data_IF_225919730742
#
_entry.id   IF_225919730742
#
_cell.length_a   1.000
_cell.length_b   1.000
_cell.length_c   1.000
_cell.angle_alpha   90.00
_cell.angle_beta   90.00
_cell.angle_gamma   90.00
#
_symmetry.space_group_name_H-M   'P 1'
#
loop_
_entity.id
_entity.type
_entity.pdbx_description
1 polymer ?
#
# COMPACT_ATOMS: atom_id res chain seq x y z
N UNK A 1 44.01 5.85 -40.26
CA UNK A 1 43.68 4.16 -40.31
C UNK A 1 44.06 3.84 -38.84
N UNK A 2 45.52 4.41 -38.81
CA UNK A 2 45.84 3.61 -37.07
C UNK A 2 45.11 3.99 -36.25
N UNK A 3 44.29 5.14 -36.05
CA UNK A 3 43.39 5.69 -34.41
C UNK A 3 42.39 4.58 -35.05
N UNK A 4 41.55 4.20 -35.55
CA UNK A 4 40.83 3.62 -36.10
C UNK A 4 40.98 2.14 -35.49
N UNK A 5 42.10 1.51 -35.91
CA UNK A 5 42.27 0.54 -35.84
C UNK A 5 42.87 0.39 -34.30
N UNK A 6 43.27 0.99 -33.46
CA UNK A 6 43.61 1.13 -32.25
C UNK A 6 42.38 1.65 -31.77
N UNK A 7 41.29 2.05 -31.86
CA UNK A 7 40.01 2.40 -31.01
C UNK A 7 39.50 0.58 -31.24
N UNK A 8 39.39 0.17 -32.24
CA UNK A 8 39.15 -1.16 -32.34
C UNK A 8 39.73 -2.16 -31.40
N UNK A 9 41.12 -2.27 -31.42
CA UNK A 9 41.52 -2.96 -30.12
C UNK A 9 41.29 -2.68 -28.97
N UNK A 10 41.05 -1.63 -28.46
CA UNK A 10 40.33 -1.07 -27.39
C UNK A 10 39.16 -1.79 -26.95
N UNK A 11 38.08 -1.53 -27.69
CA UNK A 11 37.02 -2.17 -27.50
C UNK A 11 36.97 -3.61 -27.90
N UNK A 12 37.50 -4.36 -28.85
CA UNK A 12 37.81 -5.64 -28.82
C UNK A 12 38.18 -6.16 -27.30
N UNK A 13 39.47 -5.39 -27.01
CA UNK A 13 39.86 -5.65 -25.57
C UNK A 13 38.79 -5.85 -24.18
N UNK A 14 38.39 -5.01 -24.31
CA UNK A 14 37.17 -4.32 -23.39
C UNK A 14 35.90 -5.49 -23.32
N UNK A 15 35.37 -5.94 -24.63
CA UNK A 15 34.30 -7.03 -25.35
C UNK A 15 35.00 -8.51 -24.93
N UNK A 16 36.45 -8.47 -24.61
CA UNK A 16 36.71 -9.86 -24.93
C UNK A 16 36.26 -10.44 -23.34
N UNK A 17 35.05 -10.75 -23.30
CA UNK A 17 34.56 -11.95 -22.21
C UNK A 17 34.61 -13.46 -23.07
N UNK A 18 35.56 -13.88 -22.53
CA UNK A 18 35.34 -15.15 -22.67
C UNK A 18 34.57 -16.17 -22.83
N UNK A 19 33.49 -15.50 -21.89
CA UNK A 19 31.76 -16.05 -21.74
C UNK A 19 30.96 -15.99 -22.74
N UNK A 20 30.88 -14.30 -23.24
CA UNK A 20 30.09 -13.99 -24.11
C UNK A 20 30.57 -14.44 -25.88
N UNK A 21 31.66 -14.80 -25.62
CA UNK A 21 32.09 -15.43 -27.32
C UNK A 21 31.28 -16.90 -26.63
N UNK A 22 31.55 -17.15 -25.84
CA UNK A 22 30.62 -18.80 -26.11
C UNK A 22 29.84 -18.96 -26.04
N UNK A 23 29.07 -18.22 -25.15
CA UNK A 23 27.75 -17.54 -25.40
C UNK A 23 27.07 -17.82 -26.99
N UNK A 24 27.72 -16.73 -27.83
CA UNK A 24 27.31 -16.11 -29.20
C UNK A 24 27.97 -17.48 -29.86
N UNK A 25 29.00 -18.08 -29.64
CA UNK A 25 29.30 -19.37 -30.59
C UNK A 25 28.12 -20.51 -30.19
N UNK A 26 27.76 -20.47 -29.46
CA UNK A 26 27.01 -21.45 -29.00
C UNK A 26 25.07 -21.41 -29.58
N UNK A 27 24.80 -19.85 -29.38
CA UNK A 27 23.55 -19.39 -30.00
C UNK A 27 23.98 -19.74 -31.82
N UNK A 28 24.70 -18.84 -31.99
CA UNK A 28 25.05 -19.64 -34.01
C UNK A 28 25.41 -20.77 -34.00
N UNK A 29 25.63 -21.70 -33.29
CA UNK A 29 25.83 -23.49 -33.83
C UNK A 29 24.20 -23.85 -33.49
N UNK A 30 23.36 -23.18 -32.59
CA UNK A 30 21.80 -23.73 -32.52
C UNK A 30 20.93 -23.34 -33.49
N UNK A 31 21.30 -21.83 -34.01
CA UNK A 31 20.60 -21.16 -35.31
C UNK A 31 21.61 -21.73 -36.65
N UNK A 32 22.60 -22.37 -36.50
CA UNK A 32 23.03 -23.40 -38.14
C UNK A 32 22.04 -24.72 -37.70
N UNK A 33 22.54 -24.92 -36.77
CA UNK A 33 21.43 -26.59 -36.10
C UNK A 33 20.20 -26.42 -36.79
N UNK A 34 19.43 -25.26 -36.31
CA UNK A 34 18.17 -25.61 -36.61
C UNK A 34 17.20 -24.89 -37.54
N UNK A 35 18.01 -24.14 -38.83
CA UNK A 35 18.01 -23.59 -40.19
C UNK A 35 18.22 -24.01 -41.58
N UNK A 36 19.51 -24.55 -41.14
CA UNK A 36 20.45 -24.78 -42.07
C UNK A 36 20.82 -25.98 -42.64
N UNK A 37 20.74 -27.25 -41.31
CA UNK A 37 20.86 -28.11 -41.53
C UNK A 37 19.81 -29.31 -41.71
N UNK A 38 19.82 -30.41 -43.12
CA UNK A 38 18.74 -31.22 -42.95
C UNK A 38 18.69 -32.53 -42.06
N UNK A 39 17.55 -33.24 -41.47
CA UNK A 39 17.20 -33.41 -40.84
C UNK A 39 18.59 -35.11 -40.87
N UNK A 40 18.88 -35.50 -41.99
CA UNK A 40 20.28 -36.22 -42.23
C UNK A 40 21.27 -35.98 -41.60
N UNK A 41 21.49 -34.74 -41.84
CA UNK A 41 23.39 -34.07 -41.16
C UNK A 41 23.10 -33.87 -39.48
N UNK A 42 21.80 -33.92 -39.00
CA UNK A 42 21.96 -33.51 -37.57
C UNK A 42 22.01 -34.76 -36.48
N UNK A 43 21.96 -36.14 -37.30
CA UNK A 43 22.18 -37.09 -36.81
C UNK A 43 23.54 -38.17 -37.51
N UNK A 44 24.62 -36.48 -37.45
CA UNK A 44 25.84 -37.28 -38.01
C UNK A 44 26.71 -36.99 -36.97
N UNK A 45 27.09 -38.19 -35.84
CA UNK A 45 27.30 -38.31 -34.75
C UNK A 45 28.93 -38.20 -35.05
N UNK A 46 29.88 -37.43 -35.71
CA UNK A 46 31.05 -36.72 -36.03
C UNK A 46 31.05 -35.64 -36.05
N UNK A 47 29.67 -34.61 -36.35
CA UNK A 47 29.49 -33.33 -36.68
C UNK A 47 28.75 -33.05 -35.41
N UNK A 48 28.26 -33.42 -34.60
CA UNK A 48 26.86 -33.64 -33.54
C UNK A 48 27.26 -34.56 -32.48
N UNK A 49 28.52 -34.76 -31.85
CA UNK A 49 28.10 -35.70 -30.79
C UNK A 49 26.91 -35.87 -30.03
N UNK A 50 26.43 -36.99 -29.57
CA UNK A 50 25.35 -36.66 -28.82
C UNK A 50 25.99 -36.48 -27.25
N UNK A 51 27.43 -36.64 -27.01
CA UNK A 51 27.49 -35.86 -25.88
C UNK A 51 28.93 -35.33 -26.13
N UNK A 52 29.15 -34.16 -25.15
CA UNK A 52 30.21 -33.18 -25.38
C UNK A 52 30.80 -33.45 -23.72
N UNK A 53 32.20 -34.02 -23.60
CA UNK A 53 32.93 -33.56 -22.24
C UNK A 53 33.30 -32.45 -22.02
N UNK A 54 33.40 -31.49 -21.30
CA UNK A 54 34.14 -30.19 -20.70
C UNK A 54 35.04 -30.66 -19.78
N UNK A 55 36.43 -29.86 -19.49
CA UNK A 55 36.89 -29.98 -18.28
C UNK A 55 36.60 -28.63 -17.29
N UNK A 56 35.86 -29.11 -16.56
CA UNK A 56 35.33 -28.19 -15.54
C UNK A 56 36.47 -28.33 -14.23
N UNK A 57 37.36 -27.43 -13.79
CA UNK A 57 38.08 -27.23 -12.31
C UNK A 57 37.02 -27.32 -11.38
N UNK A 58 37.05 -28.46 -10.29
CA UNK A 58 36.81 -28.53 -9.32
C UNK A 58 36.20 -27.73 -8.42
N UNK A 59 37.48 -27.00 -8.08
CA UNK A 59 37.03 -25.47 -7.00
C UNK A 59 36.27 -24.74 -7.27
N UNK A 60 36.82 -24.04 -9.05
CA UNK A 60 36.04 -23.05 -9.65
C UNK A 60 34.68 -23.29 -9.80
N UNK A 61 34.22 -24.63 -10.18
CA UNK A 61 32.74 -24.81 -10.67
C UNK A 61 31.84 -24.97 -9.30
N UNK A 62 32.81 -25.66 -7.95
CA UNK A 62 31.77 -25.47 -7.19
C UNK A 62 31.80 -24.07 -6.38
N UNK A 63 32.67 -23.25 -6.33
CA UNK A 63 32.68 -21.61 -6.07
C UNK A 63 31.25 -20.76 -6.97
N UNK A 64 31.42 -21.19 -8.46
CA UNK A 64 30.45 -20.35 -9.38
C UNK A 64 28.93 -21.01 -8.64
N UNK A 65 28.87 -22.13 -8.57
CA UNK A 65 27.51 -23.07 -7.93
C UNK A 65 27.08 -22.25 -6.85
N UNK A 66 27.98 -22.23 -5.34
CA UNK A 66 27.57 -21.84 -4.41
C UNK A 66 27.49 -20.49 -4.54
N UNK A 67 27.86 -19.85 -5.47
CA UNK A 67 27.33 -18.30 -5.95
C UNK A 67 26.06 -18.22 -6.50
N UNK A 68 25.55 -18.86 -7.28
CA UNK A 68 24.55 -19.04 -8.18
C UNK A 68 23.38 -19.28 -6.70
N UNK A 69 23.33 -20.40 -6.34
CA UNK A 69 22.72 -20.61 -4.83
C UNK A 69 22.02 -19.56 -4.10
N UNK A 70 23.03 -18.67 -3.63
CA UNK A 70 22.88 -17.78 -2.95
C UNK A 70 22.59 -16.26 -3.65
N UNK A 71 22.81 -16.37 -4.60
CA UNK A 71 22.20 -14.94 -5.78
C UNK A 71 20.51 -15.70 -5.76
N UNK A 72 20.36 -16.93 -5.72
CA UNK A 72 18.95 -17.52 -6.14
C UNK A 72 18.69 -17.43 -7.49
N UNK A 73 19.34 -17.08 -8.45
CA UNK A 73 19.88 -17.83 -9.82
C UNK A 73 19.94 -18.96 -10.55
N UNK A 74 19.79 -20.24 -9.10
CA UNK A 74 20.27 -21.78 -9.14
C UNK A 74 18.75 -21.84 -10.04
N UNK A 75 18.54 -22.37 -10.79
CA UNK A 75 17.30 -22.31 -11.52
C UNK A 75 16.15 -23.34 -11.57
N UNK A 76 16.09 -24.94 -10.63
CA UNK A 76 15.69 -25.71 -9.60
C UNK A 76 14.53 -26.20 -11.00
N UNK A 77 14.04 -25.71 -12.31
CA UNK A 77 13.15 -26.64 -12.46
C UNK A 77 13.13 -27.66 -14.04
N UNK A 78 14.48 -27.34 -14.23
CA UNK A 78 15.12 -28.03 -15.49
C UNK A 78 16.22 -28.96 -14.93
N UNK A 79 15.98 -30.12 -15.71
CA UNK A 79 17.07 -31.23 -15.21
C UNK A 79 17.36 -31.68 -14.03
N UNK A 80 16.33 -31.82 -13.04
CA UNK A 80 16.69 -32.00 -11.67
C UNK A 80 17.75 -33.48 -11.53
N UNK A 81 17.42 -34.13 -11.63
CA UNK A 81 18.23 -35.51 -11.78
C UNK A 81 19.40 -34.95 -11.89
N UNK A 82 20.56 -34.21 -12.88
CA UNK A 82 21.69 -33.75 -12.88
C UNK A 82 22.46 -32.93 -12.28
N UNK A 83 21.25 -32.27 -11.77
CA UNK A 83 21.43 -31.21 -10.64
C UNK A 83 22.08 -32.24 -9.77
N UNK A 84 21.16 -32.71 -9.19
CA UNK A 84 21.78 -33.21 -7.38
C UNK A 84 22.94 -34.42 -8.10
N UNK A 85 22.80 -35.42 -9.13
CA UNK A 85 24.33 -35.27 -9.10
C UNK A 85 25.20 -34.67 -8.94
N UNK A 86 25.37 -33.24 -9.97
CA UNK A 86 26.49 -32.46 -9.48
C UNK A 86 26.97 -32.26 -8.36
N UNK A 87 25.76 -31.31 -7.26
CA UNK A 87 25.54 -31.25 -6.32
C UNK A 87 26.32 -32.39 -5.65
N UNK A 88 26.20 -33.38 -5.51
CA UNK A 88 26.52 -34.38 -4.49
C UNK A 88 27.96 -34.77 -5.45
N UNK A 89 28.70 -34.66 -6.86
CA UNK A 89 29.79 -34.80 -6.42
C UNK A 89 30.97 -33.05 -6.46
N UNK A 90 29.91 -32.65 -6.74
CA UNK A 90 30.78 -31.21 -5.90
C UNK A 90 30.97 -30.73 -4.29
N UNK A 91 30.27 -31.82 -3.82
CA UNK A 91 30.10 -31.76 -2.49
C UNK A 91 29.72 -30.56 -1.63
N UNK A 92 28.54 -30.05 -2.63
CA UNK A 92 27.65 -29.19 -1.84
C UNK A 92 26.52 -29.69 -1.33
N UNK A 93 26.40 -29.54 0.29
CA UNK A 93 24.93 -29.66 1.14
C UNK A 93 24.26 -28.74 0.59
N UNK A 94 23.11 -29.15 -0.91
CA UNK A 94 22.06 -27.80 -0.79
C UNK A 94 20.87 -28.47 -0.50
N UNK A 95 20.22 -28.18 0.64
CA UNK A 95 19.08 -28.62 1.17
C UNK A 95 17.86 -27.57 0.32
N UNK A 96 16.73 -28.12 -0.44
CA UNK A 96 15.96 -27.35 -1.16
C UNK A 96 14.62 -26.59 -0.08
N UNK A 97 15.08 -26.62 0.83
CA UNK A 97 13.57 -26.28 1.99
C UNK A 97 14.31 -24.88 1.98
N UNK A 98 15.00 -23.86 1.72
CA UNK A 98 15.34 -22.69 2.10
C UNK A 98 14.52 -21.99 1.37
N UNK A 99 13.63 -22.33 0.03
CA UNK A 99 12.49 -21.33 -0.24
C UNK A 99 11.15 -21.99 0.12
N UNK A 100 10.94 -22.61 0.93
CA UNK A 100 10.17 -22.65 1.52
C UNK A 100 10.00 -22.22 3.05
N UNK A 101 11.27 -21.41 3.94
CA UNK A 101 10.94 -20.32 4.91
C UNK A 101 10.97 -18.69 3.55
N UNK A 102 11.11 -18.63 2.61
CA UNK A 102 11.24 -17.43 1.86
C UNK A 102 9.42 -17.71 1.23
N UNK A 103 8.90 -18.77 0.89
CA UNK A 103 7.41 -18.92 0.62
C UNK A 103 6.65 -18.65 1.89
N UNK A 104 7.15 -18.89 2.83
CA UNK A 104 6.16 -18.82 4.34
C UNK A 104 6.08 -17.18 4.61
N UNK A 105 7.20 -16.18 4.18
CA UNK A 105 7.47 -15.04 4.43
C UNK A 105 7.05 -14.73 3.40
N UNK A 106 6.61 -14.80 2.49
CA UNK A 106 5.76 -14.21 1.55
C UNK A 106 4.38 -14.15 1.33
N UNK A 107 4.05 -15.44 1.90
CA UNK A 107 2.95 -15.96 1.67
C UNK A 107 2.10 -15.06 3.47
N UNK A 108 2.89 -14.68 4.36
CA UNK A 108 2.65 -13.50 5.37
C UNK A 108 2.91 -12.26 4.58
N UNK A 109 3.76 -11.62 3.87
CA UNK A 109 3.51 -10.41 3.40
C UNK A 109 2.62 -10.15 2.44
N UNK A 110 1.94 -11.09 1.70
CA UNK A 110 1.03 -10.94 0.68
C UNK A 110 -0.32 -10.66 1.64
N UNK A 111 -0.88 -11.44 2.63
CA UNK A 111 -1.75 -11.19 3.78
C UNK A 111 -1.69 -9.72 4.30
N UNK A 112 -0.66 -9.36 4.79
CA UNK A 112 -0.61 -8.06 4.92
C UNK A 112 -1.01 -7.20 4.09
N UNK A 113 -0.42 -7.24 2.34
CA UNK A 113 -1.06 -6.81 1.05
C UNK A 113 -2.60 -6.46 1.40
N UNK A 114 -2.85 -7.62 1.51
CA UNK A 114 -4.80 -7.82 1.64
C UNK A 114 -5.15 -6.71 2.58
N UNK A 115 -4.68 -7.19 3.76
CA UNK A 115 -5.08 -6.50 4.60
C UNK A 115 -4.97 -4.77 4.84
N UNK A 116 -3.95 -4.04 4.24
CA UNK A 116 -3.65 -2.94 4.34
C UNK A 116 -4.03 -2.63 2.39
N UNK A 117 -5.52 -3.08 1.78
CA UNK A 117 -5.20 -2.82 0.66
C UNK A 117 -6.16 -1.22 0.92
N UNK A 118 -6.37 -0.51 0.05
CA UNK A 118 -6.95 0.58 -0.24
C UNK A 118 -8.64 0.94 -0.07
N UNK A 119 -8.98 -0.45 -0.27
CA UNK A 119 -10.49 -0.62 -0.73
C UNK A 119 -11.29 -0.83 1.53
N UNK A 120 -10.34 -1.14 2.21
CA UNK A 120 -10.62 -1.29 3.83
C UNK A 120 -10.52 0.39 4.22
N UNK A 121 -9.38 0.84 4.19
CA UNK A 121 -9.29 1.70 4.63
C UNK A 121 -10.30 2.82 4.06
N UNK A 122 -10.94 2.96 2.64
CA UNK A 122 -11.85 3.45 2.27
C UNK A 122 -13.20 3.40 2.52
N UNK A 123 -13.33 1.72 3.05
CA UNK A 123 -14.91 1.42 3.67
C UNK A 123 -14.76 2.14 5.09
N UNK A 124 -13.44 2.28 5.86
CA UNK A 124 -13.54 2.61 7.26
C UNK A 124 -13.61 4.23 7.52
N UNK A 125 -13.01 5.08 5.95
CA UNK A 125 -12.60 6.19 6.13
C UNK A 125 -14.52 6.57 5.77
N UNK A 126 -15.06 6.00 4.64
CA UNK A 126 -16.83 6.25 4.56
C UNK A 126 -18.02 6.23 5.82
N UNK A 127 -17.63 5.41 7.00
CA UNK A 127 -18.05 4.87 7.97
C UNK A 127 -17.63 5.94 8.78
N UNK A 128 -16.35 6.54 9.21
CA UNK A 128 -16.23 7.47 10.21
C UNK A 128 -16.85 9.02 9.69
N UNK A 129 -16.93 9.51 8.37
CA UNK A 129 -17.68 10.37 7.85
C UNK A 129 -18.98 10.85 7.85
N UNK A 130 -19.91 9.02 7.96
CA UNK A 130 -21.40 9.29 7.87
C UNK A 130 -21.06 9.55 10.09
N UNK A 131 -20.58 9.26 10.64
CA UNK A 131 -20.13 9.63 12.25
C UNK A 131 -20.40 11.22 12.63
N UNK A 132 -19.23 11.75 11.79
CA UNK A 132 -19.03 13.05 11.60
C UNK A 132 -20.20 13.85 11.34
N UNK A 133 -20.65 13.86 10.15
CA UNK A 133 -22.23 14.50 9.75
C UNK A 133 -22.94 14.15 11.30
N UNK A 134 -23.19 12.95 11.98
CA UNK A 134 -24.37 12.68 12.70
C UNK A 134 -23.96 13.51 13.92
N UNK A 135 -22.70 13.99 14.58
CA UNK A 135 -22.56 14.45 15.38
C UNK A 135 -22.74 16.12 15.53
N UNK A 136 -22.05 16.50 14.41
CA UNK A 136 -22.50 18.00 14.13
C UNK A 136 -24.15 18.25 13.67
N UNK A 137 -24.58 17.67 13.35
CA UNK A 137 -26.53 17.70 13.65
C UNK A 137 -26.62 17.61 15.09
N UNK A 138 -26.37 16.86 15.87
CA UNK A 138 -26.62 16.94 17.71
C UNK A 138 -25.69 18.10 18.28
N UNK A 139 -24.98 18.97 17.60
CA UNK A 139 -24.28 20.01 18.22
C UNK A 139 -24.94 21.10 17.40
N UNK A 140 -25.69 21.11 16.44
CA UNK A 140 -26.61 22.16 16.35
C UNK A 140 -28.16 22.02 16.96
N UNK A 141 -28.88 21.13 17.10
CA UNK A 141 -29.52 21.05 18.16
C UNK A 141 -28.85 21.20 19.79
N UNK A 142 -28.16 21.13 20.32
CA UNK A 142 -27.78 21.54 21.67
C UNK A 142 -27.86 23.23 21.45
N UNK A 143 -27.07 23.78 20.39
CA UNK A 143 -26.97 24.92 20.60
C UNK A 143 -28.68 25.54 20.29
N UNK A 144 -29.56 25.03 19.30
CA UNK A 144 -30.69 25.55 19.19
C UNK A 144 -31.34 25.26 20.70
N UNK A 145 -31.34 24.07 21.60
CA UNK A 145 -31.67 24.06 22.90
C UNK A 145 -31.81 24.82 23.95
N UNK A 146 -30.66 25.60 23.40
CA UNK A 146 -29.87 26.84 24.51
C UNK A 146 -30.39 28.09 24.20
N UNK A 147 -30.01 28.44 22.74
CA UNK A 147 -30.95 29.74 22.45
C UNK A 147 -32.69 29.27 23.02
N UNK A 148 -33.52 28.35 22.55
CA UNK A 148 -34.82 28.44 22.49
C UNK A 148 -34.90 28.20 24.74
N UNK A 149 -34.25 28.38 25.39
CA UNK A 149 -34.06 28.49 26.80
C UNK A 149 -34.10 29.59 27.26
N UNK A 150 -33.20 30.65 26.90
CA UNK A 150 -32.68 31.82 26.61
C UNK A 150 -33.57 32.74 26.34
N UNK A 151 -34.65 33.06 24.66
CA UNK A 151 -35.31 33.28 25.03
C UNK A 151 -36.61 33.60 25.45
N UNK A 152 -37.39 32.13 26.06
CA UNK A 152 -38.12 31.84 27.09
C UNK A 152 -38.06 32.67 28.41
N UNK A 153 -37.04 32.68 28.71
CA UNK A 153 -36.19 33.52 29.89
C UNK A 153 -36.19 34.74 30.09
N UNK A 154 -36.48 35.09 28.82
CA UNK A 154 -36.47 37.15 28.16
C UNK A 154 -37.85 37.27 28.09
N UNK A 155 -38.51 36.54 27.34
CA UNK A 155 -40.01 37.00 27.25
C UNK A 155 -40.46 36.66 28.62
N UNK A 156 -40.41 36.00 29.37
CA UNK A 156 -41.24 35.59 30.74
C UNK A 156 -40.64 37.27 31.47
N UNK A 157 -39.59 37.18 31.43
CA UNK A 157 -38.88 38.63 32.25
C UNK A 157 -39.42 40.02 31.58
N UNK A 158 -39.89 40.28 30.49
CA UNK A 158 -40.65 40.91 29.73
C UNK A 158 -41.66 41.48 30.09
N UNK A 159 -42.18 40.22 30.40
CA UNK A 159 -44.18 39.99 30.80
C UNK A 159 -44.25 40.21 32.27
N UNK A 160 -43.64 40.01 32.78
CA UNK A 160 -43.05 40.65 34.68
C UNK A 160 -43.24 41.35 34.50
N UNK A 161 -42.31 42.47 33.99
CA UNK A 161 -42.07 44.37 34.13
C UNK A 161 -43.38 44.54 33.58
N UNK A 162 -43.85 44.53 32.78
CA UNK A 162 -45.39 44.94 32.05
C UNK A 162 -46.10 45.17 33.19
N UNK A 163 -45.95 43.78 33.56
CA UNK A 163 -47.70 43.60 34.79
C UNK A 163 -47.36 44.13 36.12
N UNK A 164 -45.79 44.52 36.73
CA UNK A 164 -45.33 45.60 37.69
C UNK A 164 -46.06 46.60 37.61
N UNK A 165 -45.87 47.31 35.89
CA UNK A 165 -46.26 48.81 35.94
C UNK A 165 -47.54 49.09 35.70
N UNK A 166 -47.91 47.51 35.56
CA UNK A 166 -49.69 47.91 35.23
C UNK A 166 -50.21 47.66 36.59
N UNK A 167 -49.44 46.85 37.62
CA UNK A 167 -50.08 47.00 39.17
C UNK A 167 -49.84 48.05 40.09
N UNK A 168 -48.78 49.02 39.89
CA UNK A 168 -48.44 50.12 40.71
C UNK A 168 -49.15 51.20 39.89
N UNK A 169 -50.24 51.23 38.86
CA UNK A 169 -50.90 51.90 37.96
C UNK A 169 -51.93 51.62 38.45
N UNK A 170 -52.52 50.41 39.26
CA UNK A 170 -53.56 50.66 39.96
C UNK A 170 -53.47 50.71 41.01
N UNK A 171 -52.69 50.53 41.84
CA UNK A 171 -52.81 50.90 43.67
C UNK A 171 -52.51 52.70 43.37
N UNK A 172 -52.00 53.68 42.24
CA UNK A 172 -52.78 54.99 42.26
C UNK A 172 -54.29 54.71 42.22
N UNK A 173 -54.59 54.13 40.87
CA UNK A 173 -56.05 54.78 40.98
C UNK A 173 -56.74 54.07 42.19
N UNK A 174 -56.63 53.11 43.02
CA UNK A 174 -57.28 52.78 44.24
C UNK A 174 -56.92 54.10 44.91
N UNK A 175 -55.91 54.42 45.45
CA UNK A 175 -55.81 55.33 46.01
C UNK A 175 -56.60 57.03 45.79
N UNK A 176 -56.85 57.58 44.60
CA UNK A 176 -57.87 58.35 44.39
C UNK A 176 -58.88 57.74 44.22
N UNK A 177 -58.73 56.58 44.18
CA UNK A 177 -60.77 56.27 44.48
C UNK A 177 -61.37 56.44 45.85
N UNK A 178 -60.20 56.01 47.02
CA UNK A 178 -60.29 56.71 48.33
C UNK A 178 -60.56 57.84 48.62
N UNK A 179 -59.26 58.84 47.88
CA UNK A 179 -59.59 60.35 48.32
C UNK A 179 -61.02 60.57 47.48
N UNK A 180 -61.62 60.45 46.13
CA UNK A 180 -62.80 60.46 45.88
C UNK A 180 -63.97 59.98 47.65
N UNK A 181 -64.18 58.99 47.53
CA UNK A 181 -64.76 58.79 48.54
C UNK A 181 -64.53 59.72 49.66
N UNK A 182 -63.42 59.96 50.02
CA UNK A 182 -63.60 60.84 51.41
C UNK A 182 -64.03 61.86 51.18
N UNK A 183 -64.04 62.45 49.71
CA UNK A 183 -64.48 64.31 49.50
C UNK A 183 -66.18 64.08 49.31
N UNK A 184 -66.85 62.44 49.22
CA UNK A 184 -68.10 62.73 49.17
C UNK A 184 -68.86 62.63 50.36
N UNK A 185 -67.95 62.26 51.66
CA UNK A 185 -68.38 61.97 52.58
C UNK A 185 -68.07 63.58 52.99
N UNK A 186 -67.41 64.55 52.86
CA UNK A 186 -67.12 65.57 53.64
C UNK A 186 -68.29 66.67 53.00
N UNK A 187 -68.86 66.28 51.82
CA UNK A 187 -69.56 67.22 51.38
C UNK A 187 -71.34 66.58 51.17
N UNK A 188 -71.61 65.80 52.53
CA UNK A 188 -72.62 64.99 52.49
C UNK A 188 -72.81 65.69 54.10
N UNK A 189 -72.32 66.22 55.40
CA UNK A 189 -71.89 67.04 56.55
C UNK A 189 -72.40 68.82 56.09
#
# INVERSE_FOLDING_TARGET
MNLLIGLLNIAIEEDNNRVSYLMQKAEILAEIELFYLLPHQRRWLTWFPEVIHYYADFDKTRGEVQRLIKEGEWNTKEFTEMRNVLLKELEIEHNPIDNEAILEKLKSHEKLLKENNNEVILEKLKSHDEKLDKLEELEKLKELEKLSKENNNEVILEKLKSHDEKLDKLKELEKLKEIEKLLKEIWAK
#
